data_IF_864081713860
#
_entry.id   IF_864081713860
#
_cell.length_a   1.000
_cell.length_b   1.000
_cell.length_c   1.000
_cell.angle_alpha   90.00
_cell.angle_beta   90.00
_cell.angle_gamma   90.00
#
_symmetry.space_group_name_H-M   'P 1'
#
loop_
_entity.id
_entity.type
_entity.pdbx_description
1 polymer ?
#
# COMPACT_ATOMS: atom_id res chain seq x y z
N UNK A 1 13.22 -29.77 -1.27
CA UNK A 1 13.89 -28.11 -0.91
C UNK A 1 14.77 -28.77 -0.70
N UNK A 2 16.05 -27.69 -1.73
CA UNK A 2 17.32 -27.62 -1.10
C UNK A 2 17.49 -25.71 -0.44
N UNK A 3 18.15 -25.92 0.54
CA UNK A 3 18.45 -25.28 1.93
C UNK A 3 19.94 -24.62 0.85
N UNK A 4 19.93 -23.55 -0.06
CA UNK A 4 20.57 -23.33 -0.01
C UNK A 4 21.04 -21.49 -0.01
N UNK A 5 22.10 -21.27 0.46
CA UNK A 5 22.13 -19.74 0.85
C UNK A 5 21.97 -18.73 -0.57
N UNK A 6 21.16 -17.90 -0.62
CA UNK A 6 21.04 -16.95 -1.45
C UNK A 6 22.07 -16.02 -1.55
N UNK A 7 23.46 -16.65 -2.34
CA UNK A 7 24.27 -15.61 -3.33
C UNK A 7 24.32 -14.54 -4.45
N UNK A 8 23.98 -13.23 -4.06
CA UNK A 8 23.59 -12.35 -5.13
C UNK A 8 24.66 -12.08 -6.06
N UNK A 9 26.17 -12.73 -5.68
CA UNK A 9 27.25 -12.83 -6.63
C UNK A 9 27.21 -14.10 -7.73
N UNK A 10 26.53 -15.29 -7.40
CA UNK A 10 26.47 -16.00 -8.28
C UNK A 10 25.03 -16.45 -8.90
N UNK A 11 24.22 -15.58 -8.71
CA UNK A 11 23.26 -15.29 -9.69
C UNK A 11 23.13 -14.78 -11.22
N UNK A 12 22.36 -16.42 -12.34
CA UNK A 12 22.85 -15.65 -13.60
C UNK A 12 21.50 -15.18 -14.24
N UNK A 13 20.76 -14.93 -15.33
CA UNK A 13 20.22 -14.27 -16.23
C UNK A 13 18.68 -15.45 -16.15
N UNK A 14 19.04 -16.54 -16.13
CA UNK A 14 17.62 -17.61 -15.70
C UNK A 14 17.50 -17.48 -14.48
N UNK A 15 17.90 -16.87 -13.36
CA UNK A 15 17.31 -16.98 -11.92
C UNK A 15 16.33 -15.93 -11.43
N UNK A 16 15.07 -17.17 -11.19
CA UNK A 16 14.21 -16.26 -10.62
C UNK A 16 13.65 -15.88 -9.33
N UNK A 17 13.87 -14.74 -8.36
CA UNK A 17 13.53 -14.73 -6.75
C UNK A 17 12.03 -14.41 -6.50
N UNK A 18 11.37 -15.33 -6.08
CA UNK A 18 10.07 -15.08 -5.52
C UNK A 18 10.49 -14.61 -4.02
N UNK A 19 9.37 -13.30 -3.99
CA UNK A 19 9.72 -13.22 -2.25
C UNK A 19 8.23 -12.84 -1.81
N UNK A 20 7.67 -12.74 0.00
CA UNK A 20 6.53 -13.02 0.37
C UNK A 20 6.29 -11.31 0.19
N UNK A 21 7.05 -10.14 -0.29
CA UNK A 21 6.41 -8.73 -0.31
C UNK A 21 7.84 -7.83 -1.11
N UNK A 22 6.89 -7.34 -1.81
CA UNK A 22 7.63 -6.08 -2.54
C UNK A 22 8.79 -5.30 -2.01
N UNK A 23 8.26 -4.76 -0.73
CA UNK A 23 9.31 -4.43 0.36
C UNK A 23 10.79 -5.43 -0.04
N UNK A 24 10.80 -6.44 -0.09
CA UNK A 24 11.83 -7.32 -0.26
C UNK A 24 12.57 -7.83 -1.72
N UNK A 25 11.87 -7.83 -3.02
CA UNK A 25 12.37 -7.66 -3.56
C UNK A 25 13.06 -6.47 -4.23
N UNK A 26 12.57 -5.20 -3.70
CA UNK A 26 13.02 -4.17 -3.86
C UNK A 26 13.94 -3.66 -3.16
N UNK A 27 14.65 -4.29 -2.14
CA UNK A 27 15.81 -4.69 -1.21
C UNK A 27 16.84 -5.35 -2.15
N UNK A 28 16.64 -6.34 -2.11
CA UNK A 28 17.36 -7.55 -3.32
C UNK A 28 18.12 -6.73 -4.59
N UNK A 29 16.93 -6.44 -4.91
CA UNK A 29 17.44 -5.60 -6.19
C UNK A 29 18.89 -4.42 -6.33
N UNK A 30 17.95 -3.44 -5.01
CA UNK A 30 19.13 -2.54 -4.45
C UNK A 30 20.17 -3.63 -4.32
N UNK A 31 20.83 -4.38 -3.62
CA UNK A 31 21.77 -4.98 -2.66
C UNK A 31 22.38 -5.58 -4.08
N UNK A 32 21.86 -6.36 -4.89
CA UNK A 32 22.23 -6.48 -6.10
C UNK A 32 23.23 -5.89 -7.04
N UNK A 33 22.27 -4.15 -7.26
CA UNK A 33 22.47 -2.98 -8.34
C UNK A 33 24.30 -2.74 -7.45
N UNK A 34 24.01 -3.33 -6.16
CA UNK A 34 25.38 -2.53 -5.49
C UNK A 34 26.59 -3.11 -5.56
N UNK A 35 26.33 -4.51 -5.55
CA UNK A 35 27.37 -5.38 -5.78
C UNK A 35 27.74 -5.56 -7.06
N UNK A 36 27.05 -5.50 -7.99
CA UNK A 36 27.50 -5.28 -9.43
C UNK A 36 28.31 -3.73 -10.12
N UNK A 37 28.11 -2.75 -9.03
CA UNK A 37 28.48 -1.78 -9.44
C UNK A 37 30.09 -1.94 -8.77
N UNK A 38 29.91 -1.58 -7.53
CA UNK A 38 30.53 -1.64 -6.53
C UNK A 38 31.95 -2.93 -6.64
N UNK A 39 31.89 -3.93 -6.45
CA UNK A 39 32.69 -5.19 -6.62
C UNK A 39 33.06 -5.49 -7.80
N UNK A 40 32.08 -5.74 -8.52
CA UNK A 40 32.51 -6.43 -10.67
C UNK A 40 33.15 -5.18 -11.25
N UNK A 41 32.66 -3.65 -10.26
CA UNK A 41 32.84 -2.78 -11.22
C UNK A 41 32.54 -2.70 -12.63
N UNK A 42 30.91 -2.82 -12.84
CA UNK A 42 30.53 -3.30 -14.40
C UNK A 42 29.52 -1.69 -14.44
N UNK A 43 29.52 -1.51 -15.51
CA UNK A 43 29.17 -0.53 -16.76
C UNK A 43 27.50 -0.62 -16.35
N UNK A 44 27.33 -2.12 -16.76
CA UNK A 44 25.82 -2.35 -17.41
C UNK A 44 25.63 -3.88 -16.64
N UNK A 45 24.40 -4.54 -16.73
CA UNK A 45 24.54 -5.67 -15.81
C UNK A 45 23.02 -5.79 -16.29
N UNK A 46 22.19 -7.47 -16.56
CA UNK A 46 20.94 -7.64 -16.29
C UNK A 46 20.46 -7.31 -15.10
N UNK A 47 18.91 -7.05 -14.92
CA UNK A 47 18.44 -7.16 -14.25
C UNK A 47 17.95 -7.79 -13.41
N UNK A 48 17.82 -7.93 -11.70
CA UNK A 48 17.79 -9.03 -11.06
C UNK A 48 16.25 -9.43 -11.53
N UNK A 49 16.01 -10.77 -12.01
CA UNK A 49 14.62 -11.06 -12.09
C UNK A 49 14.05 -11.63 -10.42
N UNK A 50 13.16 -10.00 -9.83
CA UNK A 50 12.83 -10.82 -8.63
C UNK A 50 11.67 -10.20 -8.32
N UNK A 51 10.88 -10.78 -8.02
CA UNK A 51 9.26 -10.31 -7.41
C UNK A 51 8.75 -10.92 -6.33
N UNK A 52 7.43 -9.84 -6.18
CA UNK A 52 6.55 -10.94 -4.98
C UNK A 52 5.48 -11.75 -5.73
N UNK A 53 5.78 -12.88 -5.02
CA UNK A 53 5.00 -13.75 -5.40
C UNK A 53 3.54 -14.00 -6.08
N UNK A 54 2.81 -13.00 -5.51
CA UNK A 54 1.15 -12.58 -5.62
C UNK A 54 1.59 -11.94 -7.28
N UNK A 55 2.65 -11.08 -7.59
CA UNK A 55 2.87 -10.46 -8.55
C UNK A 55 3.86 -11.25 -9.87
N UNK A 56 4.18 -12.68 -9.14
CA UNK A 56 4.12 -13.62 -10.23
C UNK A 56 3.39 -14.38 -10.63
N UNK A 57 2.41 -14.69 -9.81
CA UNK A 57 0.96 -15.23 -10.47
C UNK A 57 0.32 -14.08 -11.26
N UNK A 58 -0.09 -13.32 -10.74
CA UNK A 58 -0.40 -12.29 -12.09
C UNK A 58 0.17 -12.47 -13.36
N UNK A 59 1.43 -12.28 -13.30
CA UNK A 59 2.20 -12.30 -14.67
C UNK A 59 1.28 -13.50 -15.11
N UNK A 60 2.03 -14.82 -14.54
CA UNK A 60 1.07 -16.15 -15.11
C UNK A 60 0.11 -16.49 -15.45
N UNK A 61 -0.95 -15.71 -15.01
CA UNK A 61 -2.33 -15.33 -15.24
C UNK A 61 -2.66 -14.63 -16.65
N UNK A 62 -1.90 -13.76 -16.90
CA UNK A 62 -2.12 -12.54 -17.89
C UNK A 62 -1.33 -13.38 -19.19
N UNK A 63 -0.22 -13.93 -18.87
CA UNK A 63 0.74 -14.88 -20.33
C UNK A 63 -0.31 -16.11 -20.49
N UNK A 64 -1.16 -17.08 -19.60
CA UNK A 64 -2.20 -17.85 -19.93
C UNK A 64 -3.21 -17.46 -20.66
N UNK A 65 -4.12 -15.67 -19.80
CA UNK A 65 -5.00 -15.35 -20.69
C UNK A 65 -4.97 -15.24 -22.27
N UNK A 66 -3.70 -14.85 -22.72
CA UNK A 66 -3.26 -14.78 -23.80
C UNK A 66 -3.74 -16.11 -24.95
N UNK A 67 -3.30 -16.85 -24.64
CA UNK A 67 -3.16 -18.44 -25.30
C UNK A 67 -3.58 -19.42 -24.79
N UNK A 68 -4.51 -19.23 -23.12
CA UNK A 68 -5.44 -20.35 -23.19
C UNK A 68 -7.03 -20.64 -24.17
N UNK A 69 -6.82 -21.99 -24.39
CA UNK A 69 -8.35 -22.39 -24.91
C UNK A 69 -8.76 -23.84 -24.33
N UNK A 70 -9.97 -23.28 -23.48
CA UNK A 70 -10.97 -22.44 -23.61
C UNK A 70 -10.54 -21.37 -22.63
N UNK A 71 -11.24 -20.16 -22.79
CA UNK A 71 -10.64 -18.54 -22.16
C UNK A 71 -10.73 -18.84 -20.35
N UNK A 72 -9.64 -18.55 -19.72
CA UNK A 72 -9.90 -18.77 -18.39
C UNK A 72 -10.46 -17.36 -17.92
N UNK A 73 -10.95 -17.88 -16.57
CA UNK A 73 -11.82 -16.90 -16.09
C UNK A 73 -11.46 -15.67 -15.68
N UNK A 74 -12.32 -14.52 -15.70
CA UNK A 74 -11.78 -13.60 -15.59
C UNK A 74 -11.69 -12.84 -14.20
N UNK A 75 -10.14 -12.26 -13.99
CA UNK A 75 -9.60 -12.00 -13.12
C UNK A 75 -10.44 -10.86 -12.54
N UNK A 76 -11.12 -10.46 -11.30
CA UNK A 76 -11.48 -9.59 -10.98
C UNK A 76 -10.34 -8.86 -10.06
N UNK A 77 -10.45 -7.30 -10.03
CA UNK A 77 -10.00 -6.55 -9.67
C UNK A 77 -10.34 -6.15 -8.44
N UNK A 78 -9.46 -5.19 -7.22
CA UNK A 78 -9.75 -5.51 -5.88
C UNK A 78 -11.01 -4.61 -5.07
N UNK A 79 -11.07 -3.41 -6.29
CA UNK A 79 -12.59 -2.62 -6.03
C UNK A 79 -13.87 -3.75 -6.33
N UNK A 80 -13.70 -4.38 -7.15
CA UNK A 80 -14.59 -5.09 -7.85
C UNK A 80 -15.00 -6.64 -6.64
N UNK A 81 -13.94 -7.45 -6.46
CA UNK A 81 -14.04 -8.35 -4.71
C UNK A 81 -14.86 -7.37 -3.78
N UNK A 82 -14.35 -6.16 -3.77
CA UNK A 82 -15.01 -5.73 -2.37
C UNK A 82 -16.34 -5.22 -2.61
N UNK A 83 -16.85 -5.05 -3.53
CA UNK A 83 -17.94 -4.41 -3.81
C UNK A 83 -19.13 -5.99 -4.51
N UNK A 84 -18.37 -7.37 -4.72
CA UNK A 84 -19.16 -8.92 -4.52
C UNK A 84 -19.21 -9.00 -2.89
N UNK A 85 -18.09 -8.91 -2.33
CA UNK A 85 -18.37 -8.96 -0.84
C UNK A 85 -19.07 -8.36 0.11
N UNK A 86 -19.31 -6.91 -0.31
CA UNK A 86 -20.54 -5.97 0.00
C UNK A 86 -22.00 -6.32 0.07
N UNK A 87 -21.92 -7.03 -1.51
CA UNK A 87 -23.30 -7.33 -1.72
C UNK A 87 -23.40 -8.00 -0.89
N UNK A 88 -23.14 -8.97 -0.10
CA UNK A 88 -23.55 -10.32 0.67
C UNK A 88 -23.21 -9.98 2.01
N UNK A 89 -22.95 -9.09 2.34
CA UNK A 89 -22.87 -8.60 3.89
C UNK A 89 -23.24 -6.93 4.27
N UNK A 90 -24.03 -6.41 3.30
CA UNK A 90 -24.81 -5.66 3.64
C UNK A 90 -26.53 -5.66 4.52
N UNK A 91 -26.73 -6.98 3.92
CA UNK A 91 -27.92 -7.10 4.94
C UNK A 91 -27.49 -8.10 6.04
N UNK A 92 -26.37 -8.37 6.32
CA UNK A 92 -26.17 -8.59 7.75
C UNK A 92 -25.45 -7.69 8.44
N UNK A 93 -25.16 -7.26 7.89
CA UNK A 93 -24.49 -5.64 9.07
C UNK A 93 -25.80 -4.88 9.31
N UNK A 94 -25.95 -4.25 11.07
CA UNK A 94 -26.70 -3.64 11.15
C UNK A 94 -26.59 -2.43 11.32
N UNK A 95 -24.96 -1.97 11.48
CA UNK A 95 -24.60 -0.70 11.79
C UNK A 95 -23.67 -0.61 10.16
N UNK A 96 -23.72 0.12 9.42
CA UNK A 96 -23.08 0.76 7.58
C UNK A 96 -21.55 1.04 8.01
N UNK A 97 -21.21 1.81 9.32
CA UNK A 97 -19.71 2.37 9.85
C UNK A 97 -18.93 0.40 10.01
N UNK A 98 -19.51 -0.88 10.42
CA UNK A 98 -18.25 -1.53 10.57
C UNK A 98 -18.72 -2.49 9.08
N UNK A 99 -18.93 -2.03 8.44
CA UNK A 99 -19.07 -2.98 6.93
C UNK A 99 -17.88 -2.64 5.90
N UNK A 100 -16.90 -1.80 6.35
CA UNK A 100 -15.99 -1.97 5.74
C UNK A 100 -14.90 -2.78 6.34
N UNK A 101 -14.84 -2.78 7.97
CA UNK A 101 -13.48 -3.61 8.84
C UNK A 101 -14.29 -5.25 8.33
N UNK A 102 -15.53 -5.41 8.24
CA UNK A 102 -16.13 -7.14 8.28
C UNK A 102 -15.95 -7.03 6.74
N UNK A 103 -15.45 -6.85 5.58
CA UNK A 103 -15.22 -6.74 4.40
C UNK A 103 -14.04 -7.09 4.10
N UNK A 104 -13.04 -6.12 5.07
CA UNK A 104 -11.14 -6.51 4.90
C UNK A 104 -11.18 -8.17 5.60
N UNK A 105 -11.56 -8.40 6.92
CA UNK A 105 -11.56 -9.79 7.65
C UNK A 105 -12.25 -10.86 6.66
N UNK A 106 -13.20 -10.71 5.69
CA UNK A 106 -13.76 -11.70 5.02
C UNK A 106 -12.41 -11.88 3.98
N UNK A 107 -12.36 -10.56 2.97
CA UNK A 107 -11.02 -10.95 2.28
C UNK A 107 -9.83 -11.81 2.70
N UNK A 108 -9.34 -11.42 3.93
CA UNK A 108 -8.58 -11.65 4.84
C UNK A 108 -8.52 -13.55 4.95
N UNK A 109 -9.89 -13.82 5.44
CA UNK A 109 -9.93 -14.97 5.46
C UNK A 109 -10.05 -16.07 4.54
N UNK A 110 -10.68 -15.36 2.96
CA UNK A 110 -10.62 -16.04 1.92
C UNK A 110 -9.31 -16.10 1.59
N UNK A 111 -8.42 -15.27 1.69
CA UNK A 111 -6.75 -15.46 1.13
C UNK A 111 -6.31 -16.52 1.95
N UNK A 112 -6.36 -16.91 3.69
CA UNK A 112 -6.01 -17.61 4.28
C UNK A 112 -6.39 -19.07 4.00
N UNK A 113 -7.96 -19.04 3.68
CA UNK A 113 -8.22 -20.40 3.54
C UNK A 113 -7.74 -21.00 2.11
N UNK A 114 -7.23 -20.01 1.15
CA UNK A 114 -6.90 -20.65 -0.24
C UNK A 114 -4.81 -20.78 0.14
N UNK A 115 -4.51 -19.87 0.58
CA UNK A 115 -3.05 -20.57 0.50
C UNK A 115 -2.89 -21.79 1.63
N UNK A 116 -3.57 -21.66 2.78
CA UNK A 116 -3.39 -22.80 3.30
C UNK A 116 -4.46 -24.02 3.30
N UNK A 117 -4.89 -24.15 2.23
CA UNK A 117 -6.03 -25.19 1.48
C UNK A 117 -6.95 -25.74 2.40
N UNK A 118 -7.73 -24.71 3.67
CA UNK A 118 -8.34 -24.91 4.29
C UNK A 118 -9.65 -25.48 4.14
N UNK A 119 -9.76 -26.93 4.71
CA UNK A 119 -11.06 -27.29 4.43
C UNK A 119 -12.30 -26.52 4.76
N UNK A 120 -13.36 -26.47 4.19
CA UNK A 120 -14.47 -26.44 4.50
C UNK A 120 -15.23 -26.21 5.66
N UNK A 121 -15.00 -28.22 6.19
CA UNK A 121 -15.77 -28.00 7.64
C UNK A 121 -15.03 -27.73 8.51
N UNK A 122 -13.51 -27.32 8.59
CA UNK A 122 -13.14 -26.48 9.78
C UNK A 122 -13.36 -25.09 10.41
N UNK A 123 -14.42 -24.85 9.64
CA UNK A 123 -14.14 -23.28 9.93
C UNK A 123 -15.93 -23.34 9.39
N UNK A 124 -16.54 -24.24 8.37
CA UNK A 124 -17.90 -23.50 8.76
C UNK A 124 -18.97 -23.85 9.99
N UNK A 125 -18.26 -24.91 10.00
CA UNK A 125 -19.27 -25.40 11.28
C UNK A 125 -18.79 -24.70 12.94
N UNK A 126 -18.22 -23.38 12.86
CA UNK A 126 -17.79 -22.50 13.73
C UNK A 126 -19.40 -22.50 14.66
N UNK A 127 -18.85 -22.37 15.82
CA UNK A 127 -20.11 -22.09 16.75
C UNK A 127 -20.15 -20.53 17.02
N UNK A 128 -19.31 -19.44 16.81
CA UNK A 128 -19.80 -18.10 16.47
C UNK A 128 -20.43 -17.58 15.46
N UNK A 129 -21.32 -16.63 16.19
CA UNK A 129 -22.41 -15.85 15.06
C UNK A 129 -21.48 -15.29 13.49
N UNK A 130 -20.18 -14.94 13.79
CA UNK A 130 -19.32 -14.15 12.95
C UNK A 130 -18.64 -15.45 12.00
N UNK A 131 -18.76 -16.84 12.23
CA UNK A 131 -18.41 -17.78 11.75
C UNK A 131 -19.24 -18.10 10.65
N UNK A 132 -20.79 -18.27 11.35
CA UNK A 132 -21.83 -18.47 10.33
C UNK A 132 -22.44 -17.58 8.92
N UNK A 133 -21.64 -16.12 9.87
CA UNK A 133 -21.85 -15.15 8.95
C UNK A 133 -21.20 -14.86 7.79
N UNK A 134 -19.71 -15.19 8.04
CA UNK A 134 -18.64 -15.45 6.92
C UNK A 134 -19.18 -16.86 5.92
N UNK A 135 -19.75 -17.84 6.91
CA UNK A 135 -19.11 -19.13 5.76
C UNK A 135 -20.79 -18.82 4.97
N UNK A 136 -21.87 -18.35 5.47
CA UNK A 136 -22.96 -17.54 4.19
C UNK A 136 -22.34 -17.04 3.13
N UNK A 137 -21.82 -15.49 3.44
CA UNK A 137 -21.23 -15.08 2.31
C UNK A 137 -20.24 -15.62 1.79
N UNK A 138 -19.32 -16.21 2.02
CA UNK A 138 -18.40 -16.53 1.37
C UNK A 138 -19.06 -17.53 0.24
N UNK A 139 -20.29 -18.93 0.90
CA UNK A 139 -20.33 -19.68 -0.30
C UNK A 139 -21.42 -18.67 -1.63
N UNK A 140 -22.02 -17.60 -1.16
CA UNK A 140 -23.22 -17.20 -2.22
C UNK A 140 -21.62 -16.23 -2.56
N UNK A 141 -20.75 -15.46 -2.48
CA UNK A 141 -19.36 -14.67 -3.19
C UNK A 141 -18.83 -16.16 -3.70
N UNK A 142 -18.34 -17.41 -4.17
CA UNK A 142 -18.10 -18.65 -4.79
C UNK A 142 -19.24 -18.85 -5.50
N UNK A 143 -20.07 -18.80 -5.48
CA UNK A 143 -21.20 -18.87 -6.06
C UNK A 143 -21.77 -18.02 -7.77
N UNK A 144 -21.23 -16.44 -6.91
CA UNK A 144 -21.30 -15.67 -8.12
C UNK A 144 -20.01 -15.65 -8.70
N UNK A 145 -19.28 -16.40 -8.39
CA UNK A 145 -17.78 -16.34 -9.01
C UNK A 145 -17.63 -17.38 -10.28
N UNK A 146 -18.79 -18.87 -9.58
CA UNK A 146 -18.59 -19.86 -10.49
C UNK A 146 -19.21 -19.57 -11.40
N UNK A 147 -20.88 -19.07 -11.13
CA UNK A 147 -21.78 -18.00 -12.21
C UNK A 147 -21.20 -17.55 -13.48
N UNK A 148 -20.25 -16.23 -13.24
CA UNK A 148 -19.98 -15.36 -13.77
C UNK A 148 -18.70 -16.08 -14.84
N UNK A 149 -17.64 -17.16 -14.16
CA UNK A 149 -16.46 -17.30 -14.66
C UNK A 149 -15.37 -16.54 -14.63
N UNK A 150 -15.59 -16.08 -13.23
CA UNK A 150 -14.68 -14.80 -12.54
C UNK A 150 -13.66 -15.71 -11.47
N UNK A 151 -12.59 -15.12 -11.29
CA UNK A 151 -11.53 -15.87 -10.17
C UNK A 151 -11.23 -14.37 -9.27
N UNK A 152 -11.34 -14.32 -8.40
CA UNK A 152 -10.41 -13.55 -7.05
C UNK A 152 -9.16 -13.76 -7.20
N UNK A 153 -8.21 -12.77 -6.59
CA UNK A 153 -6.71 -12.95 -6.56
C UNK A 153 -6.08 -14.30 -5.41
N UNK A 154 -7.19 -14.24 -4.49
CA UNK A 154 -6.77 -15.36 -3.51
C UNK A 154 -6.91 -16.84 -4.33
N UNK A 155 -8.10 -16.67 -5.42
CA UNK A 155 -8.01 -18.20 -6.21
C UNK A 155 -7.20 -18.65 -7.56
N UNK A 156 -6.13 -17.19 -7.44
CA UNK A 156 -5.00 -17.78 -8.93
C UNK A 156 -4.55 -18.22 -8.81
N UNK A 157 -3.52 -18.26 -7.42
CA UNK A 157 -2.22 -19.37 -7.17
C UNK A 157 -2.99 -21.24 -7.42
N UNK A 158 -4.27 -21.38 -7.43
CA UNK A 158 -4.90 -22.69 -7.42
C UNK A 158 -5.16 -22.83 -9.25
N UNK A 159 -5.37 -21.46 -9.85
CA UNK A 159 -5.88 -21.96 -11.24
C UNK A 159 -4.74 -22.07 -12.14
N UNK A 160 -3.42 -21.48 -11.64
CA UNK A 160 -2.13 -21.42 -12.27
C UNK A 160 -1.66 -22.57 -12.13
N UNK A 161 -2.07 -23.36 -11.10
CA UNK A 161 -1.55 -24.67 -10.52
C UNK A 161 -2.25 -25.73 -11.35
N UNK A 162 -3.37 -25.50 -11.24
CA UNK A 162 -4.08 -26.77 -12.58
C UNK A 162 -4.64 -26.31 -13.45
N UNK A 163 -3.76 -25.21 -14.22
CA UNK A 163 -3.69 -25.03 -15.85
C UNK A 163 -2.40 -25.37 -16.03
N UNK A 164 -0.96 -25.62 -15.16
CA UNK A 164 0.24 -25.51 -15.14
C UNK A 164 0.48 -26.48 -16.11
N UNK A 165 1.31 -25.63 -17.26
CA UNK A 165 1.85 -26.39 -18.04
C UNK A 165 3.50 -26.10 -17.97
N UNK A 166 4.40 -27.23 -18.99
CA UNK A 166 6.31 -26.53 -18.94
C UNK A 166 6.35 -25.56 -19.20
N UNK A 167 5.61 -24.75 -20.08
CA UNK A 167 6.07 -23.53 -20.82
C UNK A 167 5.70 -21.89 -19.50
N UNK A 168 5.63 -21.96 -18.88
CA UNK A 168 4.81 -21.40 -17.36
C UNK A 168 5.71 -19.95 -16.97
N UNK A 169 6.94 -21.28 -16.75
CA UNK A 169 8.32 -20.56 -16.18
C UNK A 169 9.25 -20.75 -17.01
N UNK A 170 10.31 -19.21 -17.34
CA UNK A 170 11.27 -19.34 -18.46
C UNK A 170 12.64 -19.20 -17.32
N UNK A 171 12.20 -20.10 -16.21
CA UNK A 171 13.53 -19.74 -15.08
C UNK A 171 13.89 -21.06 -14.84
N UNK A 172 15.60 -20.91 -15.39
CA UNK A 172 15.98 -22.34 -15.02
C UNK A 172 16.44 -22.83 -13.36
N UNK A 173 16.34 -21.70 -12.10
CA UNK A 173 16.33 -21.93 -11.15
C UNK A 173 15.14 -20.84 -10.58
N UNK A 174 14.48 -21.49 -9.53
CA UNK A 174 13.66 -20.24 -8.37
C UNK A 174 14.30 -20.41 -7.06
N UNK A 175 14.76 -19.07 -6.67
CA UNK A 175 14.44 -19.11 -5.03
C UNK A 175 13.42 -18.39 -4.71
N UNK A 176 13.05 -18.99 -3.75
CA UNK A 176 12.04 -18.98 -2.52
C UNK A 176 12.72 -18.23 -1.79
N UNK A 177 12.56 -17.02 -1.28
CA UNK A 177 13.61 -16.07 -0.68
C UNK A 177 12.42 -15.46 0.42
N UNK A 178 13.02 -15.56 1.67
CA UNK A 178 12.65 -14.46 3.28
C UNK A 178 10.70 -14.86 3.22
N UNK A 179 10.30 -16.47 2.57
CA UNK A 179 9.21 -17.01 3.42
C UNK A 179 9.17 -17.29 4.84
N UNK A 180 8.45 -16.99 5.83
CA UNK A 180 8.22 -17.43 7.18
C UNK A 180 7.78 -19.07 7.13
N UNK A 181 6.91 -19.14 6.70
CA UNK A 181 7.02 -20.77 6.78
C UNK A 181 6.65 -20.89 5.34
N UNK A 182 7.75 -22.08 5.05
CA UNK A 182 8.07 -22.97 3.85
C UNK A 182 7.15 -23.76 4.08
N UNK A 183 6.46 -24.82 4.73
CA UNK A 183 5.49 -25.66 4.65
C UNK A 183 4.14 -25.58 4.96
N UNK A 184 3.53 -23.54 4.12
CA UNK A 184 2.65 -23.55 3.98
C UNK A 184 2.09 -23.71 2.90
N UNK A 185 0.84 -24.80 2.86
CA UNK A 185 0.91 -25.80 1.63
C UNK A 185 0.66 -24.90 0.01
N UNK A 186 0.47 -23.98 0.13
CA UNK A 186 0.74 -23.02 -1.14
C UNK A 186 1.85 -22.86 -1.81
N UNK A 187 3.02 -22.97 -1.02
CA UNK A 187 4.69 -23.05 -1.47
C UNK A 187 4.78 -24.28 -1.88
N UNK A 188 4.77 -25.38 -1.17
CA UNK A 188 4.77 -26.70 -1.22
C UNK A 188 3.98 -27.50 -2.67
N UNK A 189 2.44 -26.93 -3.00
CA UNK A 189 2.41 -27.07 -4.30
C UNK A 189 3.19 -26.77 -5.12
N UNK A 190 3.30 -25.08 -4.95
CA UNK A 190 4.42 -24.56 -6.03
C UNK A 190 5.76 -24.99 -6.56
N UNK A 191 6.47 -25.68 -5.45
CA UNK A 191 7.75 -26.07 -5.59
C UNK A 191 7.16 -27.39 -6.43
N UNK A 192 6.46 -28.18 -5.60
CA UNK A 192 6.21 -29.25 -6.79
C UNK A 192 5.94 -29.06 -8.09
N UNK A 193 5.18 -28.30 -8.47
CA UNK A 193 4.69 -28.09 -9.68
C UNK A 193 6.11 -27.79 -10.59
N UNK A 194 7.01 -26.52 -9.76
CA UNK A 194 8.08 -26.36 -10.45
C UNK A 194 9.20 -27.59 -10.41
N UNK A 195 9.32 -28.44 -9.50
CA UNK A 195 9.95 -29.30 -9.69
C UNK A 195 10.18 -30.33 -10.74
N UNK A 196 8.42 -30.58 -10.72
CA UNK A 196 8.08 -31.83 -11.97
C UNK A 196 8.21 -31.02 -13.14
N UNK A 197 8.35 -29.61 -13.68
CA UNK A 197 8.81 -29.17 -15.01
C UNK A 197 9.80 -29.21 -14.95
N UNK A 198 10.63 -29.85 -13.86
CA UNK A 198 12.10 -29.88 -14.25
C UNK A 198 12.84 -28.30 -14.05
N UNK A 199 12.38 -27.85 -12.76
CA UNK A 199 13.01 -26.16 -12.81
C UNK A 199 13.40 -26.64 -11.26
N UNK A 200 15.04 -26.25 -10.76
CA UNK A 200 15.49 -26.25 -9.29
C UNK A 200 14.67 -24.90 -8.67
N UNK A 201 14.19 -25.77 -7.52
CA UNK A 201 13.63 -25.04 -6.84
C UNK A 201 14.79 -24.92 -4.84
N UNK A 202 15.16 -23.62 -5.39
CA UNK A 202 16.58 -23.35 -3.73
C UNK A 202 15.60 -22.53 -2.68
N UNK A 203 15.56 -22.79 -1.43
CA UNK A 203 14.94 -22.38 -0.40
C UNK A 203 16.20 -21.02 0.01
N UNK A 204 15.84 -20.11 0.73
CA UNK A 204 16.68 -19.15 1.47
C UNK A 204 16.58 -18.40 2.31
N UNK A 205 16.98 -17.64 3.17
CA UNK A 205 16.34 -16.59 4.07
C UNK A 205 16.02 -17.08 5.45
N UNK A 206 16.23 -18.39 6.10
CA UNK A 206 15.28 -19.36 7.39
C UNK A 206 16.89 -19.73 7.94
N UNK A 207 18.01 -18.79 7.96
CA UNK A 207 19.26 -19.69 8.32
C UNK A 207 19.28 -18.82 9.55
N UNK A 208 19.00 -19.54 10.66
CA UNK A 208 19.14 -19.19 11.89
C UNK A 208 20.28 -18.91 12.33
N UNK A 209 21.19 -18.15 12.91
CA UNK A 209 22.18 -17.31 13.35
C UNK A 209 22.69 -17.72 14.09
N UNK A 210 23.25 -18.77 15.28
CA UNK A 210 24.25 -18.45 16.29
C UNK A 210 23.84 -16.92 17.05
N UNK A 211 23.94 -17.10 18.01
CA UNK A 211 23.98 -16.01 18.93
C UNK A 211 23.19 -16.03 20.37
N UNK A 212 23.65 -14.98 20.84
CA UNK A 212 23.11 -14.37 22.32
C UNK A 212 22.18 -14.12 22.70
N UNK A 213 21.02 -14.59 22.97
CA UNK A 213 19.50 -13.75 23.15
C UNK A 213 20.14 -13.69 24.75
N UNK A 214 19.39 -12.16 24.53
CA UNK A 214 19.07 -12.06 26.69
C UNK A 214 17.46 -11.60 26.16
N UNK A 215 17.39 -10.85 27.76
CA UNK A 215 16.02 -9.97 28.03
C UNK A 215 16.47 -8.82 28.94
N UNK A 216 15.92 -7.91 29.32
CA UNK A 216 15.97 -6.45 30.10
C UNK A 216 14.88 -6.57 30.02
N UNK A 217 14.56 -5.83 31.50
CA UNK A 217 13.16 -5.44 31.95
C UNK A 217 13.63 -3.58 32.44
N UNK A 218 12.45 -2.99 31.87
CA UNK A 218 12.59 -1.75 32.04
C UNK A 218 11.18 -1.44 33.33
N UNK A 219 10.89 -0.33 33.52
CA UNK A 219 10.05 0.63 34.44
C UNK A 219 9.02 0.58 33.96
N UNK A 220 9.16 1.15 32.30
CA UNK A 220 7.80 1.41 31.50
C UNK A 220 8.30 1.30 30.03
N UNK A 221 7.13 1.56 29.01
CA UNK A 221 7.87 1.66 27.65
C UNK A 221 8.61 2.96 27.03
N UNK A 222 8.53 3.52 27.68
CA UNK A 222 9.25 4.97 27.48
C UNK A 222 10.37 4.87 28.12
N UNK A 223 11.36 3.68 29.14
CA UNK A 223 12.76 3.87 29.62
C UNK A 223 13.36 2.56 28.66
N UNK A 224 12.17 1.54 27.99
CA UNK A 224 12.46 0.39 27.17
C UNK A 224 12.53 0.99 26.07
N UNK A 225 12.29 2.23 25.15
CA UNK A 225 12.51 2.80 24.27
C UNK A 225 13.75 3.63 23.86
N UNK A 226 13.88 4.29 24.97
CA UNK A 226 14.98 5.24 25.07
C UNK A 226 16.34 4.53 25.24
N UNK A 227 15.98 2.90 26.36
CA UNK A 227 17.38 2.11 26.29
C UNK A 227 17.54 1.68 24.98
N UNK A 228 16.75 0.96 24.05
CA UNK A 228 16.99 0.50 22.90
C UNK A 228 17.34 1.85 21.84
N UNK A 229 17.20 2.62 21.61
CA UNK A 229 17.67 3.53 20.71
C UNK A 229 18.93 3.97 21.15
N UNK A 230 19.10 4.64 22.50
CA UNK A 230 20.80 4.75 23.17
C UNK A 230 21.69 3.89 22.86
N UNK A 231 20.94 2.64 22.61
CA UNK A 231 22.14 1.52 22.80
C UNK A 231 22.03 1.00 21.25
N UNK A 232 21.45 1.13 19.99
CA UNK A 232 21.63 1.36 19.23
C UNK A 232 22.41 2.36 18.44
N UNK A 233 22.15 4.04 19.02
CA UNK A 233 23.24 4.52 18.34
C UNK A 233 24.71 4.57 18.81
N UNK A 234 24.89 4.38 20.31
CA UNK A 234 26.08 3.96 20.65
C UNK A 234 26.53 2.38 20.09
N UNK A 235 25.97 1.53 19.41
CA UNK A 235 26.29 0.56 18.88
C UNK A 235 26.95 0.80 17.53
N UNK A 236 26.04 1.89 16.85
CA UNK A 236 26.01 2.62 15.23
C UNK A 236 27.39 3.36 14.98
N UNK A 237 27.86 3.97 16.16
CA UNK A 237 29.17 4.75 16.23
C UNK A 237 30.50 4.11 17.09
N UNK A 238 29.74 2.88 17.53
CA UNK A 238 31.05 1.92 17.51
C UNK A 238 31.68 0.90 16.52
N UNK A 239 30.56 0.66 15.51
CA UNK A 239 30.58 0.05 14.41
C UNK A 239 29.76 0.11 13.17
N UNK A 240 30.34 1.55 12.83
CA UNK A 240 29.34 1.91 11.76
C UNK A 240 29.38 0.87 10.22
N UNK A 241 30.08 -0.02 10.38
CA UNK A 241 29.68 -1.21 9.32
C UNK A 241 28.92 -1.81 9.60
N UNK A 242 28.32 -2.32 10.68
CA UNK A 242 27.45 -2.88 11.17
C UNK A 242 26.01 -2.16 11.47
N UNK A 243 24.95 -3.45 10.74
CA UNK A 243 23.06 -2.67 10.74
C UNK A 243 22.89 -3.36 11.61
N UNK A 244 22.10 -1.88 13.02
CA UNK A 244 21.26 -2.63 13.87
C UNK A 244 20.04 -2.02 13.72
N UNK A 245 19.08 -2.96 14.10
CA UNK A 245 17.61 -2.61 13.99
C UNK A 245 16.62 -2.91 15.12
N UNK A 246 15.90 -2.26 15.61
CA UNK A 246 14.50 -1.99 16.75
C UNK A 246 13.74 -2.65 15.97
N UNK A 247 13.01 -3.79 16.41
CA UNK A 247 11.55 -3.96 16.04
C UNK A 247 10.25 -3.75 17.36
N UNK A 248 9.66 -2.85 16.55
CA UNK A 248 8.93 -2.53 17.52
C UNK A 248 7.30 -2.66 17.12
N UNK A 249 6.79 -3.52 17.91
CA UNK A 249 4.81 -4.08 17.86
C UNK A 249 4.33 -2.35 16.99
N UNK A 250 3.35 -2.58 16.15
CA UNK A 250 2.80 -1.90 16.23
C UNK A 250 3.19 -0.08 15.72
N UNK A 251 4.57 -0.27 15.32
CA UNK A 251 5.27 0.81 14.64
C UNK A 251 4.69 2.19 14.86
N UNK A 252 3.49 2.05 13.61
CA UNK A 252 2.49 3.30 12.81
C UNK A 252 2.51 4.05 14.32
N UNK A 253 1.42 3.55 15.58
CA UNK A 253 0.69 3.64 16.52
C UNK A 253 1.61 4.61 17.40
N UNK A 254 3.43 4.00 17.33
CA UNK A 254 4.00 4.26 18.30
C UNK A 254 5.09 5.23 17.55
N UNK A 255 4.94 5.61 16.39
CA UNK A 255 5.57 6.68 15.47
C UNK A 255 6.14 8.57 15.82
N UNK A 256 4.76 8.59 16.52
CA UNK A 256 4.99 10.43 16.97
C UNK A 256 5.78 10.28 18.04
N UNK A 257 5.37 9.16 19.05
CA UNK A 257 6.18 9.02 20.31
C UNK A 257 7.71 9.26 20.18
N UNK A 258 8.22 7.80 19.38
CA UNK A 258 9.47 7.44 18.97
C UNK A 258 9.95 8.93 18.32
N UNK A 259 9.41 9.60 16.91
CA UNK A 259 9.96 11.08 16.75
C UNK A 259 10.49 11.94 17.93
N UNK A 260 9.76 11.86 18.52
CA UNK A 260 9.94 12.86 19.68
C UNK A 260 11.20 12.47 20.60
N UNK A 261 11.06 10.88 20.91
CA UNK A 261 12.18 10.36 21.66
C UNK A 261 13.50 10.40 20.83
N UNK A 262 13.54 9.97 19.65
CA UNK A 262 14.87 10.65 18.66
C UNK A 262 15.32 12.19 18.55
N UNK A 263 14.21 13.22 18.74
CA UNK A 263 14.77 14.28 19.10
C UNK A 263 15.05 14.50 20.20
N UNK A 264 15.30 14.03 21.67
CA UNK A 264 15.45 14.62 22.87
C UNK A 264 16.61 13.71 22.81
N UNK A 265 17.23 12.27 21.98
CA UNK A 265 18.21 11.73 21.78
C UNK A 265 19.39 12.84 21.16
N UNK A 266 19.22 13.68 19.84
CA UNK A 266 20.07 14.39 19.32
C UNK A 266 20.26 15.23 20.69
N UNK A 267 19.55 16.15 21.74
CA UNK A 267 20.00 16.57 22.29
C UNK A 267 20.94 15.66 23.57
N UNK A 268 20.66 14.53 23.64
CA UNK A 268 21.05 13.98 24.75
C UNK A 268 22.75 13.61 23.70
N UNK A 269 23.18 13.47 22.75
CA UNK A 269 24.34 13.28 21.82
C UNK A 269 24.53 14.04 20.90
N UNK A 270 24.83 15.23 21.21
CA UNK A 270 25.08 16.28 20.28
C UNK A 270 26.22 16.18 19.52
N UNK A 271 26.95 15.94 19.94
CA UNK A 271 28.69 15.54 19.00
C UNK A 271 28.82 14.50 17.92
N UNK A 272 27.04 13.60 18.37
CA UNK A 272 27.17 12.38 17.52
C UNK A 272 25.93 12.58 16.52
N UNK A 273 24.93 12.93 16.73
CA UNK A 273 23.63 13.14 16.45
C UNK A 273 23.85 14.89 15.79
N UNK A 274 24.20 14.70 14.09
CA UNK A 274 23.67 16.29 13.77
C UNK A 274 22.21 16.49 14.13
N UNK A 275 22.33 18.14 13.93
CA UNK A 275 21.08 18.66 14.26
C UNK A 275 19.25 18.56 13.68
N UNK A 276 19.58 16.89 12.63
CA UNK A 276 18.41 15.95 12.55
C UNK A 276 19.29 14.29 12.59
N UNK A 277 18.34 13.56 13.67
CA UNK A 277 18.34 12.20 13.75
C UNK A 277 18.09 11.90 12.75
N UNK A 278 17.53 11.69 11.82
CA UNK A 278 17.11 10.92 10.34
C UNK A 278 18.70 10.71 9.68
N UNK A 279 19.56 11.10 9.89
CA UNK A 279 20.76 11.09 9.23
C UNK A 279 21.40 9.23 9.85
N UNK A 280 20.93 9.54 10.66
CA UNK A 280 21.66 8.19 11.84
C UNK A 280 20.45 6.94 11.85
N UNK A 281 18.91 7.61 11.67
CA UNK A 281 17.75 6.47 12.31
C UNK A 281 17.00 6.60 11.54
N UNK A 282 16.62 5.63 10.64
CA UNK A 282 15.47 5.16 9.23
C UNK A 282 14.10 4.54 10.50
N UNK A 283 13.13 5.09 10.09
CA UNK A 283 11.91 4.58 10.58
C UNK A 283 11.06 3.82 9.51
N UNK A 284 11.21 2.55 9.44
CA UNK A 284 10.72 1.94 8.08
C UNK A 284 9.05 1.93 8.11
N UNK A 285 8.50 2.51 8.84
CA UNK A 285 6.58 2.48 8.46
C UNK A 285 6.54 4.23 8.76
N UNK A 286 6.75 4.45 6.67
CA UNK A 286 6.87 5.81 6.31
C UNK A 286 5.07 5.51 6.82
N UNK A 287 5.00 7.31 6.93
CA UNK A 287 3.38 7.37 7.20
C UNK A 287 2.72 7.40 6.04
N UNK A 288 1.61 7.36 5.62
CA UNK A 288 0.37 7.28 4.57
C UNK A 288 1.13 8.58 3.34
N UNK A 289 0.87 9.06 2.45
CA UNK A 289 0.93 10.39 2.30
C UNK A 289 0.29 11.04 2.78
N UNK A 290 -1.37 10.62 2.08
CA UNK A 290 -2.37 11.29 3.44
C UNK A 290 -2.08 11.62 4.10
N UNK A 291 -1.27 11.11 5.09
CA UNK A 291 -0.81 11.79 6.39
C UNK A 291 -0.38 13.02 6.44
N UNK A 292 0.07 13.83 5.32
CA UNK A 292 1.06 15.02 5.50
C UNK A 292 -0.02 16.29 4.98
N UNK A 293 0.08 17.12 5.35
CA UNK A 293 -1.37 18.43 5.13
C UNK A 293 -0.91 18.47 3.73
N UNK A 294 0.21 18.94 3.13
CA UNK A 294 -0.11 19.08 1.89
C UNK A 294 -0.68 18.31 0.81
N UNK A 295 -0.44 16.92 0.89
CA UNK A 295 -0.32 15.48 0.43
C UNK A 295 -2.16 14.99 0.68
N UNK A 296 -2.50 15.52 1.70
CA UNK A 296 -4.33 15.57 2.70
C UNK A 296 -5.17 16.24 1.71
N UNK A 297 -4.79 17.67 1.98
CA UNK A 297 -5.25 18.65 0.97
C UNK A 297 -5.71 18.43 -0.36
N UNK A 298 -4.22 17.74 -1.38
CA UNK A 298 -4.47 17.35 -2.63
C UNK A 298 -5.33 16.49 -2.65
N UNK A 299 -5.24 15.40 -2.09
CA UNK A 299 -6.37 14.17 -1.96
C UNK A 299 -7.29 14.31 -1.87
N UNK A 300 -8.33 15.86 -1.00
CA UNK A 300 -9.21 16.01 -0.84
C UNK A 300 -9.82 17.17 -1.83
N UNK A 301 -9.10 17.58 -2.70
CA UNK A 301 -9.35 18.42 -3.72
C UNK A 301 -9.51 17.23 -5.61
N UNK A 302 -8.93 16.54 -5.27
CA UNK A 302 -8.88 15.33 -5.75
C UNK A 302 -10.48 14.50 -5.66
N UNK A 303 -10.95 14.64 -4.13
CA UNK A 303 -12.19 13.72 -4.00
C UNK A 303 -13.09 14.70 -4.53
N UNK A 304 -12.85 16.44 -4.28
CA UNK A 304 -14.00 17.19 -4.66
C UNK A 304 -13.62 17.48 -6.24
N UNK A 305 -13.05 16.72 -6.98
CA UNK A 305 -13.39 17.35 -8.39
C UNK A 305 -14.17 15.67 -8.80
N UNK A 306 -14.15 14.38 -8.32
CA UNK A 306 -14.80 13.51 -8.50
C UNK A 306 -15.69 13.16 -7.95
N UNK A 307 -16.36 13.72 -7.34
CA UNK A 307 -18.00 13.70 -6.75
C UNK A 307 -18.51 14.44 -5.35
N UNK A 308 -19.46 14.28 -4.74
CA UNK A 308 -19.69 15.18 -3.75
C UNK A 308 -18.57 15.09 -2.39
N UNK A 309 -18.89 16.17 -1.73
CA UNK A 309 -17.84 16.08 -0.51
C UNK A 309 -18.94 17.05 0.52
N UNK A 310 -18.97 16.95 1.79
CA UNK A 310 -20.00 17.34 2.66
C UNK A 310 -18.87 18.82 2.96
N UNK A 311 -20.29 19.68 3.72
CA UNK A 311 -19.49 21.05 4.14
C UNK A 311 -18.22 21.19 4.84
N UNK A 312 -17.81 20.36 5.65
CA UNK A 312 -17.00 20.49 6.50
C UNK A 312 -15.40 20.07 5.73
N UNK A 313 -15.98 19.23 5.15
CA UNK A 313 -14.58 18.86 3.93
C UNK A 313 -13.94 20.47 2.74
N UNK A 314 -15.34 20.65 2.45
CA UNK A 314 -15.01 21.69 1.42
C UNK A 314 -14.50 23.07 2.54
N UNK A 315 -14.84 23.23 4.03
CA UNK A 315 -14.51 23.92 4.75
C UNK A 315 -12.79 23.89 4.80
N UNK A 316 -12.53 22.33 4.83
CA UNK A 316 -10.64 22.36 4.94
C UNK A 316 -9.93 22.36 3.82
N UNK A 317 -10.88 22.43 2.57
CA UNK A 317 -10.47 22.76 1.20
C UNK A 317 -10.16 24.04 1.43
N UNK A 318 -11.12 24.60 1.31
CA UNK A 318 -11.46 26.22 0.66
C UNK A 318 -10.72 26.96 2.14
N UNK A 319 -9.96 26.84 3.29
CA UNK A 319 -9.37 27.02 4.39
C UNK A 319 -7.89 26.70 3.91
N UNK A 320 -7.48 25.51 3.36
CA UNK A 320 -6.33 25.17 2.88
C UNK A 320 -5.14 26.44 3.09
N UNK A 321 -4.26 26.42 3.37
CA UNK A 321 -3.12 27.04 3.11
C UNK A 321 -2.03 27.38 2.08
N UNK A 322 -2.12 25.51 1.47
CA UNK A 322 -1.30 25.04 0.19
C UNK A 322 -1.89 25.43 -1.40
N UNK A 323 -2.70 26.26 -1.37
CA UNK A 323 -3.61 26.67 -2.63
C UNK A 323 -3.17 28.00 -2.63
N UNK A 324 -3.28 28.96 -4.01
CA UNK A 324 -3.01 29.95 -3.90
C UNK A 324 -4.08 31.49 -3.50
N UNK A 325 -3.37 31.96 -2.85
CA UNK A 325 -4.12 32.68 -1.70
C UNK A 325 -4.81 32.37 -0.90
N UNK A 326 -4.20 31.35 0.00
CA UNK A 326 -5.30 30.42 0.58
C UNK A 326 -5.07 30.98 2.24
N UNK A 327 -4.13 31.36 2.35
CA UNK A 327 -3.42 32.53 3.60
C UNK A 327 -3.79 33.88 3.66
N UNK A 328 -4.28 34.09 2.30
CA UNK A 328 -4.42 35.81 1.73
C UNK A 328 -5.61 35.91 1.73
N UNK A 329 -6.49 35.41 1.95
CA UNK A 329 -7.92 35.45 1.64
C UNK A 329 -8.76 34.60 2.12
N UNK A 330 -8.14 34.30 3.31
CA UNK A 330 -8.92 33.37 4.01
C UNK A 330 -10.00 34.06 5.32
N UNK A 331 -9.93 35.14 5.25
CA UNK A 331 -11.65 35.76 5.88
C UNK A 331 -12.75 36.05 5.20
N UNK A 332 -12.34 36.30 3.25
CA UNK A 332 -13.28 35.93 2.62
C UNK A 332 -13.87 34.38 2.24
N UNK A 333 -13.01 33.71 2.34
CA UNK A 333 -13.10 32.69 2.42
C UNK A 333 -14.19 31.69 3.67
N UNK A 334 -13.83 32.23 4.91
CA UNK A 334 -14.34 31.94 6.20
C UNK A 334 -16.02 32.52 5.86
N UNK A 335 -16.18 33.84 5.18
CA UNK A 335 -17.29 34.44 5.09
C UNK A 335 -18.29 33.59 4.09
N UNK A 336 -17.63 33.41 3.20
CA UNK A 336 -18.10 32.27 1.76
C UNK A 336 -18.80 30.72 2.93
N UNK A 337 -17.99 30.00 3.72
CA UNK A 337 -18.27 29.09 4.23
C UNK A 337 -19.99 29.28 5.14
N UNK A 338 -19.65 30.09 6.04
CA UNK A 338 -20.86 30.46 6.26
C UNK A 338 -22.38 30.96 5.59
N UNK A 339 -21.61 31.70 4.06
CA UNK A 339 -22.65 31.59 3.60
C UNK A 339 -23.15 30.12 2.94
N UNK A 340 -22.48 29.07 2.96
CA UNK A 340 -22.69 27.81 2.38
C UNK A 340 -23.54 27.37 3.32
N UNK A 341 -23.12 27.52 4.38
CA UNK A 341 -24.26 26.40 5.60
C UNK A 341 -25.68 27.36 5.76
N UNK A 342 -25.82 28.66 5.13
CA UNK A 342 -27.32 28.73 5.09
C UNK A 342 -27.94 28.69 4.30
N UNK A 343 -27.55 28.00 3.11
CA UNK A 343 -28.39 26.79 2.07
C UNK A 343 -28.31 26.06 2.46
N UNK A 344 -27.98 25.43 3.24
CA UNK A 344 -28.11 23.77 4.00
C UNK A 344 -28.41 23.21 2.91
N UNK A 345 -27.45 22.74 2.75
CA UNK A 345 -27.06 21.52 1.28
C UNK A 345 -26.01 20.36 1.89
N UNK A 346 -26.46 19.14 2.51
CA UNK A 346 -25.52 18.38 3.20
C UNK A 346 -24.32 17.91 1.98
N UNK A 347 -24.38 17.87 1.01
CA UNK A 347 -23.29 17.84 0.22
C UNK A 347 -23.30 18.62 -1.29
N UNK A 348 -22.24 18.77 -1.32
CA UNK A 348 -22.12 20.09 -2.38
C UNK A 348 -20.54 19.09 -3.41
N UNK A 349 -20.95 19.61 -5.23
CA UNK A 349 -19.48 19.15 -5.89
C UNK A 349 -19.07 20.55 -6.01
N UNK A 350 -17.90 20.30 -7.31
CA UNK A 350 -16.96 21.58 -7.56
C UNK A 350 -17.90 22.48 -8.22
N UNK A 351 -18.87 22.20 -8.95
CA UNK A 351 -19.48 23.15 -10.33
C UNK A 351 -20.21 23.94 -9.53
N UNK A 352 -21.00 23.11 -8.78
CA UNK A 352 -22.08 24.38 -7.41
C UNK A 352 -21.00 25.06 -6.71
N UNK A 353 -20.30 24.75 -5.84
CA UNK A 353 -19.16 25.60 -5.39
C UNK A 353 -18.69 26.60 -6.19
N UNK A 354 -18.66 26.60 -7.47
CA UNK A 354 -17.98 27.57 -7.99
C UNK A 354 -18.78 28.19 -8.34
N UNK A 355 -19.81 28.15 -8.81
CA UNK A 355 -21.06 28.90 -8.91
C UNK A 355 -21.80 29.44 -7.86
N UNK A 356 -21.75 29.25 -6.62
CA UNK A 356 -21.84 29.64 -5.54
C UNK A 356 -21.19 30.93 -5.27
N UNK A 357 -19.63 30.50 -5.58
CA UNK A 357 -18.38 31.56 -5.22
C UNK A 357 -18.71 33.02 -6.22
N UNK A 358 -19.16 32.29 -7.04
CA UNK A 358 -19.22 33.76 -7.89
C UNK A 358 -20.56 34.67 -7.64
N UNK A 359 -21.45 33.91 -7.04
CA UNK A 359 -22.65 34.81 -6.49
C UNK A 359 -22.41 35.07 -5.32
N UNK A 360 -21.47 34.80 -4.42
CA UNK A 360 -20.99 35.28 -3.26
C UNK A 360 -20.11 36.51 -3.51
N UNK A 361 -18.94 35.97 -3.86
CA UNK A 361 -18.29 37.05 -4.87
C UNK A 361 -18.91 38.39 -5.34
N UNK A 362 -19.95 38.16 -6.34
CA UNK A 362 -20.55 39.69 -7.11
C UNK A 362 -21.18 40.47 -6.11
N UNK A 363 -21.75 39.44 -4.71
CA UNK A 363 -21.65 40.68 -4.21
C UNK A 363 -21.16 41.06 -3.05
N UNK A 364 -19.97 40.88 -2.81
CA UNK A 364 -19.32 41.08 -1.32
C UNK A 364 -18.06 41.40 -1.94
N UNK A 365 -17.59 41.78 -3.06
CA UNK A 365 -16.15 42.10 -3.62
C UNK A 365 -16.25 43.99 -3.54
N UNK A 366 -15.14 44.21 -2.27
CA UNK A 366 -15.23 45.64 -2.99
C UNK A 366 -14.53 45.96 -4.32
N UNK A 367 -15.19 47.63 -4.26
CA UNK A 367 -15.53 48.07 -6.21
C UNK A 367 -14.76 47.86 -7.08
N UNK A 368 -13.52 47.82 -6.65
CA UNK A 368 -12.58 47.56 -7.29
C UNK A 368 -11.15 46.11 -7.69
N UNK A 369 -11.69 45.25 -6.76
CA UNK A 369 -10.87 43.97 -7.14
C UNK A 369 -11.95 42.94 -8.18
N UNK A 370 -11.02 42.91 -9.29
CA UNK A 370 -11.31 41.52 -10.38
C UNK A 370 -11.87 40.57 -9.83
N UNK A 371 -12.82 39.81 -9.43
CA UNK A 371 -13.10 38.47 -8.68
C UNK A 371 -12.36 37.20 -8.74
N UNK A 372 -11.32 36.94 -7.48
CA UNK A 372 -9.97 35.85 -6.95
C UNK A 372 -10.95 34.81 -7.52
N UNK A 373 -10.19 33.95 -8.11
CA UNK A 373 -10.75 32.65 -8.41
C UNK A 373 -10.97 31.86 -7.46
N UNK A 374 -11.60 30.90 -6.61
CA UNK A 374 -11.58 29.74 -5.57
C UNK A 374 -10.39 29.56 -5.75
N UNK A 375 -10.17 28.94 -6.58
CA UNK A 375 -8.79 28.00 -6.84
C UNK A 375 -8.28 28.31 -8.77
N UNK A 376 -6.98 28.93 -8.25
CA UNK A 376 -6.42 28.68 -9.78
C UNK A 376 -5.95 27.67 -10.40
N UNK A 377 -7.25 27.28 -11.25
CA UNK A 377 -6.84 26.22 -12.42
C UNK A 377 -7.55 26.35 -12.93
N UNK A 378 -6.85 26.35 -14.35
CA UNK A 378 -7.74 26.91 -15.44
C UNK A 378 -9.01 26.24 -15.86
N UNK A 379 -9.98 26.66 -15.52
CA UNK A 379 -11.69 26.15 -15.29
C UNK A 379 -11.99 25.20 -16.47
N UNK A 380 -11.67 25.74 -17.44
CA UNK A 380 -11.81 25.13 -19.00
C UNK A 380 -11.46 23.94 -19.14
N UNK A 381 -10.40 23.27 -18.32
CA UNK A 381 -10.34 21.96 -17.84
C UNK A 381 -10.59 20.76 -17.53
N UNK A 382 -11.21 21.14 -16.24
CA UNK A 382 -12.09 20.91 -14.91
C UNK A 382 -13.17 19.61 -15.06
N UNK A 383 -14.30 20.82 -16.18
CA UNK A 383 -15.55 20.15 -16.12
C UNK A 383 -15.68 19.34 -17.67
N UNK A 384 -14.29 19.18 -18.20
CA UNK A 384 -14.38 17.75 -18.90
C UNK A 384 -13.95 16.50 -18.69
N UNK A 385 -13.27 16.52 -17.06
CA UNK A 385 -12.25 15.56 -16.80
C UNK A 385 -12.96 14.60 -15.73
N UNK A 386 -14.42 14.59 -15.78
CA UNK A 386 -15.74 13.30 -15.84
C UNK A 386 -15.43 12.10 -16.38
N UNK A 387 -14.89 12.72 -17.66
CA UNK A 387 -14.42 11.63 -19.16
C UNK A 387 -13.51 11.10 -19.03
N UNK A 388 -13.47 9.98 -19.91
CA UNK A 388 -12.02 9.14 -19.69
C UNK A 388 -10.76 9.20 -20.36
N UNK A 389 -9.59 10.30 -19.75
CA UNK A 389 -9.27 10.82 -20.10
C UNK A 389 -7.92 10.21 -19.98
N UNK A 390 -7.25 10.46 -20.71
CA UNK A 390 -5.21 9.44 -21.00
C UNK A 390 -5.11 10.22 -19.19
N UNK A 391 -3.81 8.61 -19.60
CA UNK A 391 -3.05 9.38 -18.38
C UNK A 391 -1.82 10.11 -18.42
N UNK A 392 -1.96 11.28 -19.52
CA UNK A 392 -1.03 11.94 -19.98
C UNK A 392 -1.37 13.15 -19.87
N UNK A 393 -2.72 13.43 -19.96
CA UNK A 393 -3.40 14.61 -19.88
C UNK A 393 -3.77 14.67 -18.09
N UNK A 394 -3.91 13.67 -17.42
CA UNK A 394 -3.65 13.65 -15.58
C UNK A 394 -2.48 13.81 -15.14
N UNK A 395 -1.04 13.43 -16.10
CA UNK A 395 0.15 14.22 -15.16
C UNK A 395 0.29 15.64 -15.94
N UNK A 396 -0.01 16.21 -17.32
CA UNK A 396 0.38 17.79 -17.71
C UNK A 396 -0.52 18.23 -16.50
N UNK A 397 -1.87 18.17 -15.97
CA UNK A 397 -2.87 18.50 -15.18
C UNK A 397 -2.14 18.79 -14.26
N UNK A 398 -1.96 17.31 -13.57
CA UNK A 398 -1.26 17.14 -11.94
C UNK A 398 0.01 18.50 -11.87
N UNK A 399 1.11 18.64 -13.01
CA UNK A 399 1.99 19.39 -13.06
C UNK A 399 1.12 20.52 -13.00
N UNK A 400 0.52 21.10 -13.63
CA UNK A 400 -0.29 22.82 -13.80
C UNK A 400 -0.67 22.93 -12.08
N UNK A 401 -1.21 22.09 -11.72
CA UNK A 401 -1.62 22.14 -10.06
C UNK A 401 -0.55 22.18 -9.07
N UNK A 402 0.21 21.18 -9.44
CA UNK A 402 1.68 21.29 -8.32
C UNK A 402 2.42 22.75 -8.38
N UNK A 403 2.39 23.22 -9.57
CA UNK A 403 2.70 24.22 -10.01
C UNK A 403 2.30 25.65 -9.63
N UNK A 404 0.73 25.74 -9.54
CA UNK A 404 0.01 26.71 -8.43
C UNK A 404 -0.14 26.67 -6.86
N UNK A 405 0.63 25.60 -6.70
CA UNK A 405 0.65 25.27 -4.61
C UNK A 405 1.97 26.13 -4.32
N UNK A 406 2.33 26.77 -5.63
CA UNK A 406 4.09 27.16 -4.91
C UNK A 406 4.83 26.78 -5.61
#
# INVERSE_FOLDING_TARGET
MTHKPLDLTQLGPGDLILTPNRRLSAWLQRDYDEIQRTRQRLKTWHALRTQPLDSWFLEQYNRLALVSNPALPRLLSPLQVRSLWQKHLTDVVAEPNHLEGLIQLCQQARTLICRWHLPSTDWNLGESEENRVFAAAHQQFLEDLREHHWIDPAGLPRLIHDRWGTDLCEAERVFLHGFNDLQEPQLTHLESALTAAGIEVCVSGQHRQQGHSGTLSFVDYGAQFKAALSWAVQQHFAWPLKRFAIVIPNLQHQRLHLEKLCADLVAAYPDRLADDWRHVINITAGQPLSSFSLCSHLLLMLKALGGNLRLAEWEVLLKSPFFSGGVQHFQMRDAFIVWLRSKNRAFLNWCIVHELWKVFSASNSPTEAEPFPLFKVSDRTLAQRGQTTSLRNWLVWLNRILAALG
#
